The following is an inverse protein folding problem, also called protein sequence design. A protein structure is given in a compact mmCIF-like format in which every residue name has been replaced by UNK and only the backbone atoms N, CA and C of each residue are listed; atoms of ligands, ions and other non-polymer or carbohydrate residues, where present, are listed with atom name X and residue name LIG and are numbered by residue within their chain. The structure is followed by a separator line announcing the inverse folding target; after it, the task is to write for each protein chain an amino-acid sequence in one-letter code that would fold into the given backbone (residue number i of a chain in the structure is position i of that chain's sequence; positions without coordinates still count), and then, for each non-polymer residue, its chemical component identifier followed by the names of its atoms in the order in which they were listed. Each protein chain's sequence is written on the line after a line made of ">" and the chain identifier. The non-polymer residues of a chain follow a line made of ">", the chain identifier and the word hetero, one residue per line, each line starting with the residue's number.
data_IF_703868569101
#
_entry.id   IF_703868569101
#
_cell.length_a   1.000
_cell.length_b   1.000
_cell.length_c   1.000
_cell.angle_alpha   90.00
_cell.angle_beta   90.00
_cell.angle_gamma   90.00
#
_symmetry.space_group_name_H-M   'P 1'
#
loop_
_entity.id
_entity.type
_entity.pdbx_description
1 polymer ?
#
# COMPACT_ATOMS: atom_id res chain seq x y z
N UNK A 1 -71.36 -23.17 -79.42
CA UNK A 1 -71.54 -22.95 -80.15
C UNK A 1 -69.95 -22.49 -80.73
N UNK A 2 -69.21 -22.91 -81.98
CA UNK A 2 -68.48 -22.82 -82.69
C UNK A 2 -66.88 -22.79 -82.23
N UNK A 3 -66.50 -24.20 -82.47
CA UNK A 3 -66.39 -24.73 -83.90
C UNK A 3 -64.83 -24.47 -83.92
N UNK A 4 -63.39 -24.75 -83.89
CA UNK A 4 -62.93 -25.85 -85.22
C UNK A 4 -62.29 -24.99 -85.81
N UNK A 5 -60.96 -25.40 -86.14
CA UNK A 5 -60.69 -26.23 -86.65
C UNK A 5 -58.82 -26.52 -87.15
N UNK A 6 -58.41 -27.37 -87.24
CA UNK A 6 -57.28 -27.75 -88.34
C UNK A 6 -55.74 -28.31 -87.58
N UNK A 7 -55.19 -29.19 -88.50
CA UNK A 7 -54.18 -29.29 -88.80
C UNK A 7 -52.62 -29.33 -88.54
N UNK A 8 -51.92 -29.99 -88.21
CA UNK A 8 -51.71 -31.17 -88.83
C UNK A 8 -50.04 -31.66 -88.17
N UNK A 9 -49.84 -33.34 -88.01
CA UNK A 9 -49.11 -34.15 -87.53
C UNK A 9 -47.89 -33.93 -87.63
N UNK A 10 -46.60 -33.83 -86.76
CA UNK A 10 -45.94 -34.70 -86.51
C UNK A 10 -45.41 -34.91 -85.05
N UNK A 11 -44.75 -36.10 -85.17
CA UNK A 11 -43.61 -37.07 -84.60
C UNK A 11 -44.21 -37.30 -82.28
N UNK A 12 -44.02 -37.94 -82.40
CA UNK A 12 -43.81 -38.80 -80.97
C UNK A 12 -42.35 -38.82 -80.75
N UNK A 13 -42.30 -37.62 -79.68
CA UNK A 13 -41.22 -37.30 -78.93
C UNK A 13 -41.03 -38.57 -78.16
N UNK A 14 -40.63 -39.59 -78.31
CA UNK A 14 -40.46 -40.67 -77.13
C UNK A 14 -39.35 -40.04 -75.89
N UNK A 15 -39.34 -39.00 -75.28
CA UNK A 15 -38.70 -38.73 -74.25
C UNK A 15 -37.86 -40.07 -73.29
N UNK A 16 -37.19 -40.14 -73.99
CA UNK A 16 -36.38 -41.77 -72.73
C UNK A 16 -36.22 -40.76 -71.18
N UNK A 17 -36.26 -41.32 -69.79
CA UNK A 17 -36.06 -40.70 -68.50
C UNK A 17 -34.53 -40.17 -68.60
N UNK A 18 -33.69 -38.96 -68.54
CA UNK A 18 -32.56 -38.77 -67.89
C UNK A 18 -32.51 -39.99 -66.85
N UNK A 19 -31.29 -40.46 -67.58
CA UNK A 19 -30.47 -41.25 -66.31
C UNK A 19 -29.93 -40.43 -65.08
N UNK A 20 -30.86 -40.08 -63.86
CA UNK A 20 -30.19 -39.57 -62.90
C UNK A 20 -28.87 -39.87 -62.63
N UNK A 21 -27.95 -39.04 -63.03
CA UNK A 21 -27.05 -39.96 -62.89
C UNK A 21 -26.99 -39.80 -61.02
N UNK A 22 -26.90 -41.15 -59.66
CA UNK A 22 -26.84 -40.70 -58.41
C UNK A 22 -25.41 -39.61 -57.80
N UNK A 23 -24.28 -39.90 -58.39
CA UNK A 23 -23.36 -38.89 -57.98
C UNK A 23 -23.68 -37.38 -58.21
N UNK A 24 -24.97 -36.79 -59.52
CA UNK A 24 -24.70 -35.89 -59.45
C UNK A 24 -26.02 -35.41 -58.07
N UNK A 25 -26.93 -36.44 -57.70
CA UNK A 25 -27.70 -35.63 -56.71
C UNK A 25 -26.47 -35.51 -55.65
N UNK A 26 -25.69 -36.74 -55.27
CA UNK A 26 -25.22 -36.82 -53.87
C UNK A 26 -24.18 -35.79 -53.64
N UNK A 27 -23.07 -35.23 -54.87
CA UNK A 27 -22.82 -33.89 -55.13
C UNK A 27 -24.05 -32.72 -54.86
N UNK A 28 -25.21 -32.69 -55.36
CA UNK A 28 -25.58 -31.28 -54.74
C UNK A 28 -26.59 -31.70 -53.37
N UNK A 29 -26.39 -32.94 -52.91
CA UNK A 29 -27.20 -32.58 -51.43
C UNK A 29 -25.73 -32.34 -50.57
N UNK A 30 -24.37 -33.19 -50.80
CA UNK A 30 -23.17 -32.39 -49.93
C UNK A 30 -22.83 -31.29 -50.46
N UNK A 31 -23.16 -30.35 -51.34
CA UNK A 31 -23.23 -28.68 -51.82
C UNK A 31 -24.24 -28.20 -50.86
N UNK A 32 -25.45 -28.68 -50.44
CA UNK A 32 -26.57 -27.86 -49.89
C UNK A 32 -26.42 -28.07 -48.35
N UNK A 33 -25.71 -29.74 -47.87
CA UNK A 33 -25.20 -29.60 -46.50
C UNK A 33 -24.26 -28.72 -46.25
N UNK A 34 -23.16 -28.19 -46.61
CA UNK A 34 -22.47 -27.57 -46.55
C UNK A 34 -22.73 -26.10 -46.93
N UNK A 35 -23.51 -25.64 -47.36
CA UNK A 35 -23.88 -24.23 -47.25
C UNK A 35 -25.03 -24.15 -46.06
N UNK A 36 -25.68 -25.20 -45.73
CA UNK A 36 -26.49 -25.15 -44.30
C UNK A 36 -25.52 -25.59 -43.20
N UNK A 37 -24.30 -26.10 -43.27
CA UNK A 37 -23.95 -25.78 -42.34
C UNK A 37 -22.92 -24.92 -41.93
N UNK A 38 -22.43 -23.82 -42.93
CA UNK A 38 -21.65 -22.56 -42.81
C UNK A 38 -22.87 -21.86 -42.29
N UNK A 39 -23.69 -21.38 -42.93
CA UNK A 39 -25.28 -20.68 -42.33
C UNK A 39 -25.28 -20.89 -41.10
N UNK A 40 -25.95 -22.58 -40.97
CA UNK A 40 -26.16 -22.51 -39.26
C UNK A 40 -25.13 -22.45 -38.48
N UNK A 41 -23.06 -22.60 -38.67
CA UNK A 41 -22.16 -22.06 -37.86
C UNK A 41 -22.24 -20.60 -37.94
N UNK A 42 -22.53 -19.47 -39.00
CA UNK A 42 -22.92 -18.21 -39.50
C UNK A 42 -23.89 -17.53 -38.18
N UNK A 43 -25.09 -18.63 -38.30
CA UNK A 43 -26.16 -18.06 -37.17
C UNK A 43 -25.32 -18.31 -35.76
N UNK A 44 -24.90 -19.39 -35.39
CA UNK A 44 -24.41 -20.05 -34.10
C UNK A 44 -23.37 -18.78 -33.81
N UNK A 45 -22.30 -18.47 -34.61
CA UNK A 45 -21.41 -17.63 -34.53
C UNK A 45 -21.96 -16.00 -34.08
N UNK A 46 -22.67 -15.96 -34.77
CA UNK A 46 -23.88 -14.62 -34.56
C UNK A 46 -24.39 -14.45 -33.55
N UNK A 47 -25.22 -15.68 -32.66
CA UNK A 47 -25.23 -16.04 -31.38
C UNK A 47 -24.25 -15.59 -30.17
N UNK A 48 -23.04 -16.57 -30.19
CA UNK A 48 -22.09 -16.33 -29.76
C UNK A 48 -21.48 -14.69 -29.74
N UNK A 49 -21.53 -14.16 -30.96
CA UNK A 49 -21.01 -12.42 -31.28
C UNK A 49 -22.31 -11.52 -30.43
N UNK A 50 -23.35 -12.06 -30.61
CA UNK A 50 -24.56 -11.01 -29.93
C UNK A 50 -25.46 -11.40 -28.57
N UNK A 51 -24.96 -12.16 -28.07
CA UNK A 51 -25.41 -13.03 -26.89
C UNK A 51 -24.53 -13.17 -25.69
N UNK A 52 -23.74 -11.88 -25.49
CA UNK A 52 -22.65 -11.96 -24.27
C UNK A 52 -23.63 -10.54 -23.05
N UNK A 53 -24.72 -9.99 -23.44
CA UNK A 53 -25.37 -9.45 -22.36
C UNK A 53 -26.20 -10.53 -21.97
N UNK A 54 -25.82 -11.61 -21.47
CA UNK A 54 -26.10 -12.11 -20.44
C UNK A 54 -25.93 -11.38 -19.33
N UNK A 55 -27.07 -10.98 -18.47
CA UNK A 55 -26.35 -10.29 -17.27
C UNK A 55 -25.40 -11.53 -16.34
N UNK A 56 -24.48 -11.06 -16.44
CA UNK A 56 -23.82 -11.39 -15.33
C UNK A 56 -23.76 -9.73 -14.42
N UNK A 57 -24.94 -10.30 -13.34
CA UNK A 57 -24.59 -10.03 -12.17
C UNK A 57 -23.43 -10.59 -11.54
N UNK A 58 -22.47 -9.34 -11.43
CA UNK A 58 -21.67 -10.08 -10.80
C UNK A 58 -22.59 -9.78 -9.17
N UNK A 59 -22.47 -11.30 -9.23
CA UNK A 59 -22.68 -11.17 -7.90
C UNK A 59 -21.43 -10.38 -7.52
N UNK A 60 -21.44 -9.19 -7.12
CA UNK A 60 -20.60 -8.92 -5.91
C UNK A 60 -21.15 -10.37 -5.15
N UNK A 61 -20.33 -11.06 -4.69
CA UNK A 61 -19.90 -11.47 -3.54
C UNK A 61 -19.95 -10.08 -2.29
N UNK A 62 -20.81 -9.86 -1.77
CA UNK A 62 -20.67 -8.64 -0.65
C UNK A 62 -20.25 -9.64 -0.13
N UNK A 63 -18.80 -9.33 0.10
CA UNK A 63 -17.71 -10.18 0.85
C UNK A 63 -18.47 -10.07 2.26
N UNK A 64 -18.55 -11.67 2.88
CA UNK A 64 -19.14 -11.72 3.81
C UNK A 64 -18.22 -10.08 4.66
N UNK A 65 -19.10 -9.68 5.73
CA UNK A 65 -18.81 -8.41 6.36
C UNK A 65 -17.44 -8.83 7.32
N UNK A 66 -16.32 -8.34 7.63
CA UNK A 66 -15.13 -8.66 7.87
C UNK A 66 -15.57 -8.62 9.16
N UNK A 67 -16.09 -9.72 10.09
CA UNK A 67 -16.38 -9.71 11.16
C UNK A 67 -15.01 -9.99 12.31
N UNK A 68 -14.82 -8.73 13.21
CA UNK A 68 -13.86 -8.81 13.71
C UNK A 68 -14.37 -9.79 15.28
N UNK A 69 -14.28 -11.12 15.35
CA UNK A 69 -15.24 -11.63 16.23
C UNK A 69 -14.48 -11.47 17.70
N UNK A 70 -13.30 -11.33 17.78
CA UNK A 70 -12.23 -11.45 18.82
C UNK A 70 -11.77 -10.26 19.10
N UNK A 71 -12.34 -9.62 18.88
CA UNK A 71 -11.72 -7.88 19.19
C UNK A 71 -12.57 -7.25 20.14
N UNK A 72 -11.71 -6.62 21.51
CA UNK A 72 -12.06 -5.45 22.18
C UNK A 72 -12.86 -4.34 21.70
N UNK A 73 -14.16 -3.85 21.96
CA UNK A 73 -14.40 -2.73 21.81
C UNK A 73 -14.51 -1.57 21.63
N UNK A 74 -12.96 -1.39 22.70
CA UNK A 74 -11.67 -0.47 22.72
C UNK A 74 -11.19 0.13 21.47
N UNK A 75 -10.91 -1.25 21.08
CA UNK A 75 -10.21 -1.41 19.94
C UNK A 75 -10.53 -1.36 18.34
N UNK A 76 -12.00 -1.17 18.01
CA UNK A 76 -12.29 -1.26 17.12
C UNK A 76 -12.46 -0.05 16.23
N UNK A 77 -12.16 0.96 16.94
CA UNK A 77 -11.91 2.69 16.32
C UNK A 77 -10.68 2.53 15.72
N UNK A 78 -9.71 1.67 15.82
CA UNK A 78 -9.05 1.30 15.09
C UNK A 78 -8.19 0.86 14.08
N UNK A 79 -9.09 -0.16 14.33
CA UNK A 79 -9.30 -1.07 12.71
C UNK A 79 -9.90 -0.80 11.23
N UNK A 80 -8.76 -0.42 10.19
CA UNK A 80 -9.53 -0.27 8.97
C UNK A 80 -9.49 -1.57 8.20
N UNK A 81 -9.99 -1.66 7.04
CA UNK A 81 -10.09 -2.40 5.92
C UNK A 81 -9.65 -1.99 4.95
N UNK A 82 -8.31 -1.94 4.39
CA UNK A 82 -8.21 -1.10 3.47
C UNK A 82 -8.57 -1.60 1.94
N UNK A 83 -8.99 -0.21 1.47
CA UNK A 83 -9.64 -0.76 -0.44
C UNK A 83 -8.86 -0.40 -1.09
N UNK A 84 -7.46 -0.83 -1.40
CA UNK A 84 -6.82 -0.07 -2.59
C UNK A 84 -7.15 0.02 -4.16
N UNK A 85 -7.03 0.57 -4.95
CA UNK A 85 -7.77 1.21 -6.22
C UNK A 85 -6.65 0.27 -7.08
N UNK A 86 -5.57 0.14 -7.05
CA UNK A 86 -4.45 -0.44 -7.74
C UNK A 86 -4.15 -1.65 -7.51
N UNK A 87 -4.37 -2.51 -6.73
CA UNK A 87 -4.63 -3.83 -6.52
C UNK A 87 -5.08 -4.77 -5.83
N UNK A 88 -5.92 -6.08 -5.52
CA UNK A 88 -6.74 -6.66 -4.90
C UNK A 88 -6.01 -7.12 -3.97
N UNK A 89 -6.70 -6.67 -3.03
CA UNK A 89 -5.69 -7.47 -1.37
C UNK A 89 -5.60 -9.54 -1.56
N UNK A 90 -7.08 -9.33 -1.82
CA UNK A 90 -7.36 -11.34 -2.58
C UNK A 90 -7.66 -11.79 -0.96
N UNK A 91 -6.64 -12.52 -0.43
CA UNK A 91 -6.89 -13.35 1.06
C UNK A 91 -6.94 -12.49 2.23
N UNK A 92 -5.36 -11.38 2.03
CA UNK A 92 -5.85 -10.24 3.22
C UNK A 92 -7.13 -9.38 3.24
N UNK A 93 -8.18 -9.35 2.22
CA UNK A 93 -9.25 -8.55 2.01
C UNK A 93 -9.89 -8.51 3.53
N UNK A 94 -9.88 -9.38 4.41
CA UNK A 94 -10.22 -9.35 5.63
C UNK A 94 -9.59 -9.51 6.50
N UNK A 95 -8.06 -8.76 6.62
CA UNK A 95 -7.10 -8.51 7.66
C UNK A 95 -7.24 -6.93 8.20
N UNK A 96 -7.14 -6.61 9.70
CA UNK A 96 -7.48 -5.48 9.65
C UNK A 96 -6.57 -4.80 9.58
N UNK A 97 -6.35 -3.16 8.96
CA UNK A 97 -4.95 -2.76 9.70
C UNK A 97 -5.09 -1.31 9.96
N UNK A 98 -3.95 -1.25 11.15
CA UNK A 98 -3.98 -0.19 12.12
C UNK A 98 -3.13 0.66 11.15
N UNK A 99 -3.35 1.85 11.85
CA UNK A 99 -2.97 3.15 11.48
C UNK A 99 -2.13 3.73 12.19
N UNK A 100 -0.37 3.68 12.10
CA UNK A 100 0.10 4.63 13.18
C UNK A 100 0.92 5.72 12.22
N UNK A 101 1.49 6.69 13.07
CA UNK A 101 2.43 7.69 13.14
C UNK A 101 3.37 7.74 14.12
N UNK A 102 4.76 8.21 13.02
CA UNK A 102 6.24 8.39 13.96
C UNK A 102 6.34 9.57 14.11
N UNK A 103 6.17 10.48 15.39
CA UNK A 103 6.67 11.46 15.42
C UNK A 103 8.08 11.86 15.88
N UNK A 104 8.83 12.68 15.49
CA UNK A 104 9.78 12.72 15.54
C UNK A 104 10.45 13.96 15.45
N UNK A 105 11.77 14.30 16.03
CA UNK A 105 12.32 15.66 16.13
C UNK A 105 13.52 15.17 15.17
N UNK A 106 14.83 15.89 14.56
CA UNK A 106 15.63 15.41 13.84
C UNK A 106 16.80 14.74 14.31
N UNK A 107 17.51 13.83 13.65
CA UNK A 107 18.66 13.17 14.25
C UNK A 107 18.16 12.08 16.07
N UNK A 108 16.69 11.69 16.05
CA UNK A 108 16.75 11.08 17.04
C UNK A 108 16.55 9.98 16.68
N UNK A 109 17.38 8.88 15.69
CA UNK A 109 17.99 7.78 15.47
C UNK A 109 16.49 7.14 15.04
N UNK A 110 14.98 8.12 14.06
CA UNK A 110 13.91 7.46 13.84
C UNK A 110 14.09 6.81 12.45
N UNK A 111 15.15 6.62 12.14
CA UNK A 111 15.31 6.51 10.61
C UNK A 111 15.23 5.17 11.12
N UNK A 112 16.74 4.42 11.84
CA UNK A 112 17.04 3.40 12.32
C UNK A 112 15.37 2.61 12.87
N UNK A 113 14.63 3.40 13.99
CA UNK A 113 13.38 2.93 13.95
C UNK A 113 12.81 2.19 13.14
N UNK A 114 12.60 3.21 12.17
CA UNK A 114 11.75 2.87 10.87
C UNK A 114 12.28 1.67 9.86
N UNK A 115 12.99 1.51 10.45
CA UNK A 115 14.05 0.27 9.57
C UNK A 115 13.65 -1.29 9.85
N UNK A 116 13.54 -1.04 11.37
CA UNK A 116 13.35 -1.73 12.56
C UNK A 116 11.82 -2.31 12.18
N UNK A 117 10.75 -1.19 12.30
CA UNK A 117 9.72 -1.90 12.00
C UNK A 117 9.74 -2.64 10.92
N UNK A 118 10.27 -2.00 9.45
CA UNK A 118 10.11 -2.40 7.93
C UNK A 118 10.73 -4.05 8.06
N UNK A 119 11.50 -4.44 8.87
CA UNK A 119 11.81 -6.02 8.93
C UNK A 119 10.78 -6.83 9.42
N UNK A 120 9.44 -6.35 9.88
CA UNK A 120 8.55 -7.03 10.57
C UNK A 120 7.83 -7.11 9.20
N UNK A 121 7.37 -8.51 9.25
CA UNK A 121 6.47 -8.87 7.99
C UNK A 121 5.44 -8.13 7.68
N UNK A 122 4.38 -8.16 8.80
CA UNK A 122 2.54 -7.30 9.14
C UNK A 122 3.03 -5.93 9.02
N UNK A 123 4.57 -5.37 9.19
CA UNK A 123 4.45 -3.84 9.46
C UNK A 123 4.60 -3.23 8.23
N UNK A 124 4.15 -2.05 7.66
CA UNK A 124 4.83 -0.74 6.51
C UNK A 124 5.13 0.74 7.02
N UNK A 125 6.23 0.75 7.06
CA UNK A 125 5.98 1.99 7.56
C UNK A 125 6.67 3.07 6.34
N UNK A 126 6.06 3.95 6.12
CA UNK A 126 6.45 5.07 4.89
C UNK A 126 7.45 6.27 5.54
N UNK A 127 8.76 6.97 5.78
CA UNK A 127 9.56 7.89 6.08
C UNK A 127 9.50 8.68 5.64
N UNK A 128 9.57 9.02 4.27
CA UNK A 128 9.92 9.86 3.42
C UNK A 128 8.53 10.30 2.56
N UNK A 129 7.41 10.24 2.80
CA UNK A 129 6.03 10.80 2.43
C UNK A 129 6.21 12.00 1.96
N UNK A 130 6.49 12.42 2.87
CA UNK A 130 6.31 14.51 3.02
C UNK A 130 8.08 14.88 2.43
N UNK A 131 8.79 14.35 1.90
CA UNK A 131 10.39 15.29 1.90
C UNK A 131 10.61 15.24 0.54
N UNK A 132 9.38 15.35 -0.19
CA UNK A 132 9.39 16.13 -1.63
C UNK A 132 8.45 17.21 -1.20
N UNK A 133 8.41 18.69 -1.23
CA UNK A 133 7.68 19.75 -1.27
C UNK A 133 6.11 19.58 -2.12
N UNK A 134 6.08 19.14 -2.77
CA UNK A 134 4.56 19.13 -3.62
C UNK A 134 3.36 18.33 -2.73
N UNK A 135 3.78 17.15 -2.11
CA UNK A 135 3.15 16.53 -1.47
C UNK A 135 2.86 17.35 -0.09
N UNK A 136 3.40 18.48 0.35
CA UNK A 136 2.96 19.14 1.77
C UNK A 136 2.75 20.78 1.36
N UNK A 137 2.64 20.51 0.35
CA UNK A 137 2.56 22.18 -0.46
C UNK A 137 1.38 22.67 0.45
N UNK A 138 0.02 21.67 0.25
CA UNK A 138 -1.22 22.55 0.90
C UNK A 138 -2.00 21.36 1.94
N UNK A 139 -3.15 21.54 2.36
CA UNK A 139 -3.92 20.15 3.64
C UNK A 139 -4.48 19.07 2.60
N UNK A 140 -4.86 19.74 1.25
CA UNK A 140 -5.82 18.95 0.27
C UNK A 140 -4.53 17.82 -0.29
N UNK A 141 -3.78 18.14 -0.64
CA UNK A 141 -2.49 17.11 -1.06
C UNK A 141 -1.89 16.04 -0.19
N UNK A 142 -1.52 16.71 0.82
CA UNK A 142 -1.64 16.18 2.38
C UNK A 142 -2.61 15.17 2.60
N UNK A 143 -4.08 15.22 2.89
CA UNK A 143 -5.12 14.20 2.86
C UNK A 143 -5.35 13.13 1.97
N UNK A 144 -4.86 13.37 0.61
CA UNK A 144 -4.47 12.77 -0.59
C UNK A 144 -3.39 11.90 -0.65
N UNK A 145 -2.66 12.18 -0.17
CA UNK A 145 -1.14 11.28 0.35
C UNK A 145 -1.78 10.53 1.39
N UNK A 146 -2.43 11.05 2.41
CA UNK A 146 -2.36 10.31 3.52
C UNK A 146 -3.59 9.03 3.02
N UNK A 147 -4.54 9.71 2.20
CA UNK A 147 -5.30 8.51 1.70
C UNK A 147 -4.91 7.43 1.11
N UNK A 148 -3.97 7.72 -0.22
CA UNK A 148 -3.48 7.02 -0.47
C UNK A 148 -2.21 5.93 0.40
N UNK A 149 -1.66 6.42 1.15
CA UNK A 149 -1.51 5.42 2.39
C UNK A 149 -1.90 4.39 2.98
N UNK A 150 -2.90 5.29 3.82
CA UNK A 150 -3.82 4.57 4.52
C UNK A 150 -5.21 3.45 3.70
N UNK A 151 -4.98 3.70 2.30
CA UNK A 151 -5.57 2.45 1.66
C UNK A 151 -4.93 1.68 1.37
N UNK A 152 -2.97 1.88 1.40
CA UNK A 152 -2.37 1.17 0.81
C UNK A 152 -1.94 1.13 -0.63
N UNK A 153 -2.26 1.96 -1.24
CA UNK A 153 -2.72 2.49 -2.60
C UNK A 153 -0.86 3.37 -3.00
N UNK A 154 -0.03 3.13 -1.66
CA UNK A 154 1.42 3.91 -2.32
C UNK A 154 2.15 2.71 -2.47
N UNK A 155 3.16 3.01 -3.69
CA UNK A 155 4.10 2.22 -4.29
C UNK A 155 5.18 1.88 -3.24
N UNK A 156 5.09 0.70 -2.66
CA UNK A 156 6.46 0.27 -1.51
C UNK A 156 7.53 -0.21 -2.64
N UNK A 157 8.74 0.34 -2.52
CA UNK A 157 9.27 -1.11 -3.19
C UNK A 157 9.16 -2.38 -2.61
N UNK A 158 9.03 -2.43 -1.81
CA UNK A 158 8.63 -3.89 -0.89
C UNK A 158 7.92 -4.29 -0.96
N UNK A 159 7.68 -5.55 -1.78
CA UNK A 159 6.82 -6.85 -2.35
C UNK A 159 6.62 -7.12 -0.61
N UNK A 160 5.68 -6.88 0.22
CA UNK A 160 6.06 -8.14 1.58
C UNK A 160 5.07 -9.21 1.29
N UNK A 161 5.17 -10.56 1.62
CA UNK A 161 5.01 -11.79 1.57
C UNK A 161 3.57 -12.01 2.42
N UNK A 162 3.61 -11.27 3.53
CA UNK A 162 2.39 -11.43 3.86
C UNK A 162 1.62 -10.10 4.35
N UNK A 163 0.24 -10.52 4.80
CA UNK A 163 -0.69 -9.61 4.99
C UNK A 163 -0.25 -7.91 5.97
N UNK A 164 -0.65 -6.96 5.17
CA UNK A 164 -0.15 -5.84 6.02
C UNK A 164 -1.40 -5.76 7.16
N UNK A 165 -0.78 -5.95 8.31
CA UNK A 165 -1.69 -5.48 9.43
C UNK A 165 -1.62 -3.91 10.27
N UNK A 166 0.10 -4.03 10.30
CA UNK A 166 0.05 -2.13 10.22
C UNK A 166 0.64 -1.14 9.63
N UNK A 167 0.26 0.05 8.68
CA UNK A 167 0.29 1.09 7.96
C UNK A 167 0.85 2.30 8.63
N UNK A 168 1.88 3.13 8.63
CA UNK A 168 2.30 4.36 8.78
C UNK A 168 3.13 4.81 8.34
N UNK A 169 3.13 6.43 8.53
CA UNK A 169 4.57 7.07 8.09
C UNK A 169 5.51 7.83 9.38
N UNK A 170 6.48 8.50 9.16
CA UNK A 170 7.35 8.97 9.88
C UNK A 170 7.12 10.91 9.24
N UNK A 171 6.65 11.20 10.31
CA UNK A 171 7.07 12.68 10.57
C UNK A 171 7.92 13.51 11.27
N UNK A 172 8.52 14.16 10.73
CA UNK A 172 9.62 15.15 11.37
C UNK A 172 9.44 16.78 11.65
N UNK A 173 8.99 16.64 12.73
CA UNK A 173 8.65 18.35 13.18
C UNK A 173 9.62 19.47 12.63
N UNK A 174 10.78 19.27 12.95
CA UNK A 174 11.55 20.66 12.22
C UNK A 174 12.12 19.26 10.84
N UNK A 175 12.56 19.61 9.42
CA UNK A 175 13.55 19.40 8.66
C UNK A 175 14.97 20.51 8.53
N UNK A 176 16.10 19.55 9.33
CA UNK A 176 16.76 20.74 9.40
C UNK A 176 17.51 20.64 7.62
N UNK A 177 17.92 21.93 7.04
CA UNK A 177 18.90 22.10 6.14
C UNK A 177 20.00 21.89 6.61
N UNK A 178 20.57 20.61 6.62
CA UNK A 178 22.16 20.00 6.42
C UNK A 178 23.13 20.46 7.73
N UNK A 179 22.98 19.94 8.70
CA UNK A 179 24.21 19.22 9.71
C UNK A 179 25.22 17.72 9.14
N UNK A 180 25.67 18.34 7.57
CA UNK A 180 26.43 17.35 7.17
C UNK A 180 28.04 17.47 7.50
N UNK A 181 28.22 18.61 8.45
CA UNK A 181 29.85 18.43 9.22
C UNK A 181 30.03 17.77 10.38
N UNK A 182 31.12 17.38 10.05
CA UNK A 182 31.75 16.08 11.08
C UNK A 182 32.37 17.33 11.98
N UNK A 183 31.76 17.10 13.11
CA UNK A 183 33.02 18.03 14.68
C UNK A 183 32.27 19.54 14.67
N UNK A 184 30.55 19.67 14.76
CA UNK A 184 29.91 20.76 14.85
C UNK A 184 30.58 22.20 15.52
N UNK A 185 30.95 23.33 15.79
CA UNK A 185 30.55 24.28 16.72
C UNK A 185 29.21 24.85 16.99
N UNK A 186 28.91 24.80 18.12
CA UNK A 186 27.57 24.87 18.59
C UNK A 186 27.76 25.84 19.38
N UNK A 187 26.47 26.99 19.29
CA UNK A 187 26.61 28.19 20.02
C UNK A 187 25.58 28.13 21.28
N UNK A 188 26.91 28.42 22.33
CA UNK A 188 26.29 27.98 23.80
C UNK A 188 25.53 29.25 24.24
N UNK A 189 25.08 30.43 23.85
CA UNK A 189 24.14 31.40 24.16
C UNK A 189 22.64 30.74 23.28
N UNK A 190 22.76 30.53 22.95
CA UNK A 190 21.33 29.60 22.17
C UNK A 190 21.24 27.76 22.44
N UNK A 191 22.03 27.58 22.74
CA UNK A 191 21.94 26.04 23.48
C UNK A 191 20.46 25.84 24.04
N UNK A 192 20.36 26.35 25.30
CA UNK A 192 19.55 26.21 26.55
C UNK A 192 18.27 27.12 25.77
N UNK A 193 18.17 28.11 24.89
CA UNK A 193 16.79 28.37 24.57
C UNK A 193 16.24 27.05 23.43
N UNK A 194 17.37 26.61 23.11
CA UNK A 194 16.72 25.90 21.70
C UNK A 194 16.35 24.57 22.23
N UNK A 195 17.27 23.95 23.49
CA UNK A 195 16.23 22.77 24.06
C UNK A 195 14.88 23.07 24.55
N UNK A 196 14.95 24.28 24.90
CA UNK A 196 13.76 24.44 25.57
C UNK A 196 12.50 24.84 24.55
N UNK A 197 12.84 24.90 23.50
CA UNK A 197 12.05 24.96 22.42
C UNK A 197 11.87 23.36 21.97
N UNK A 198 12.66 22.26 22.02
CA UNK A 198 12.48 21.29 21.69
C UNK A 198 11.56 21.09 22.53
N UNK A 199 11.41 21.07 24.29
CA UNK A 199 10.66 20.55 25.12
C UNK A 199 9.32 20.90 25.04
N UNK A 200 8.93 22.14 24.98
CA UNK A 200 7.86 23.32 24.49
C UNK A 200 7.43 22.50 22.96
N UNK A 201 7.71 21.89 21.84
CA UNK A 201 7.32 21.41 21.41
C UNK A 201 7.02 19.75 21.63
N UNK A 202 7.38 19.15 22.36
CA UNK A 202 7.25 17.68 22.46
C UNK A 202 6.17 18.01 23.46
N UNK A 203 6.21 18.82 24.58
CA UNK A 203 5.04 19.32 25.34
C UNK A 203 4.04 19.31 24.58
N UNK A 204 4.10 20.68 23.81
CA UNK A 204 2.60 20.95 23.25
C UNK A 204 2.33 19.75 22.18
N UNK A 205 3.02 18.68 21.74
CA UNK A 205 2.92 17.07 20.86
C UNK A 205 1.95 16.59 21.80
N UNK A 206 2.06 16.10 23.15
CA UNK A 206 1.53 15.36 24.06
C UNK A 206 0.07 16.02 24.10
N UNK A 207 -0.28 17.66 24.16
CA UNK A 207 -1.37 17.77 24.37
C UNK A 207 -1.87 18.00 23.28
N UNK A 208 -1.53 18.16 22.25
CA UNK A 208 -2.13 17.71 21.13
C UNK A 208 -3.19 16.12 20.51
N UNK A 209 -2.26 15.21 21.12
CA UNK A 209 -2.36 13.88 21.21
C UNK A 209 -2.81 12.74 22.13
N UNK A 210 -3.39 14.23 22.99
CA UNK A 210 -3.62 13.59 24.77
C UNK A 210 -4.86 12.34 24.62
N UNK A 211 -5.26 12.75 23.60
CA UNK A 211 -6.93 11.81 23.32
C UNK A 211 -6.19 10.95 22.45
N UNK A 212 -4.96 10.39 21.61
CA UNK A 212 -4.91 9.65 21.10
C UNK A 212 -3.91 8.43 21.47
N UNK A 213 -3.99 7.38 21.23
CA UNK A 213 -3.22 6.11 21.59
C UNK A 213 -1.71 6.36 21.20
N UNK A 214 -0.85 6.90 22.19
CA UNK A 214 0.56 6.96 22.06
C UNK A 214 1.34 6.55 22.93
N UNK A 215 2.82 5.63 22.21
CA UNK A 215 3.67 5.73 23.33
C UNK A 215 5.15 7.02 23.36
N UNK A 216 5.96 6.56 24.20
CA UNK A 216 6.97 7.71 24.44
C UNK A 216 8.10 6.76 23.83
N UNK A 217 8.87 6.82 22.69
CA UNK A 217 10.67 5.97 23.10
C UNK A 217 11.26 7.06 22.58
N UNK A 218 12.49 6.79 23.56
CA UNK A 218 13.86 7.25 23.68
C UNK A 218 14.76 5.92 22.62
N UNK A 219 15.45 6.79 22.04
CA UNK A 219 16.18 5.77 21.07
C UNK A 219 17.17 4.59 21.89
N UNK A 220 17.54 5.83 23.00
CA UNK A 220 18.28 5.26 24.12
C UNK A 220 18.13 3.65 24.73
N UNK A 221 16.43 3.85 24.80
CA UNK A 221 16.13 2.69 26.06
C UNK A 221 15.77 1.70 24.90
N UNK A 222 15.63 2.28 23.75
CA UNK A 222 15.08 0.78 22.96
C UNK A 222 16.43 0.04 22.33
N UNK A 223 17.63 0.92 22.67
CA UNK A 223 18.85 0.21 22.58
C UNK A 223 19.24 -0.76 23.59
N UNK A 224 19.42 0.01 24.94
CA UNK A 224 19.36 -0.22 26.01
C UNK A 224 18.57 -2.15 26.52
N UNK A 225 17.27 -1.36 26.38
CA UNK A 225 16.31 -2.50 26.43
C UNK A 225 15.33 -2.70 25.27
N UNK A 226 15.82 -4.44 24.78
CA UNK A 226 15.05 -4.59 23.59
C UNK A 226 13.69 -5.13 23.93
N UNK A 227 13.61 -5.15 25.68
CA UNK A 227 11.32 -5.29 25.71
C UNK A 227 10.92 -4.23 25.07
N UNK A 228 11.17 -3.32 24.89
CA UNK A 228 10.73 -1.88 24.60
C UNK A 228 10.49 -2.26 23.02
N UNK A 229 10.76 -3.63 22.20
CA UNK A 229 10.82 -3.46 21.19
C UNK A 229 9.47 -4.08 21.16
N UNK A 230 9.31 -5.22 22.31
CA UNK A 230 7.94 -5.89 22.64
C UNK A 230 6.94 -4.84 22.55
N UNK A 231 7.08 -4.12 23.35
CA UNK A 231 5.73 -2.75 23.93
C UNK A 231 5.70 -2.42 22.50
N UNK A 232 6.10 -2.17 21.95
CA UNK A 232 5.94 -1.49 20.09
C UNK A 232 4.88 -2.42 19.13
N UNK A 233 5.67 -3.51 19.48
CA UNK A 233 4.82 -4.66 18.52
C UNK A 233 3.26 -5.04 19.43
N UNK A 234 3.23 -4.95 20.62
CA UNK A 234 1.76 -4.95 21.55
C UNK A 234 1.28 -3.78 21.46
N UNK A 235 1.75 -2.77 21.03
CA UNK A 235 1.04 -1.23 20.50
C UNK A 235 0.41 -1.54 19.03
N UNK A 236 1.33 -2.08 17.76
CA UNK A 236 0.83 -2.08 16.61
C UNK A 236 -0.14 -3.54 17.06
N UNK A 237 -0.25 -4.16 17.73
CA UNK A 237 -1.05 -5.57 17.75
C UNK A 237 -0.32 -5.87 16.66
N UNK A 238 0.78 -6.41 16.30
CA UNK A 238 1.24 -7.22 15.59
C UNK A 238 2.07 -8.66 16.15
N UNK A 239 2.32 -9.91 15.40
CA UNK A 239 2.84 -10.67 15.82
C UNK A 239 4.45 -10.06 16.36
N UNK A 240 4.86 -10.82 17.72
CA UNK A 240 6.19 -10.59 18.08
C UNK A 240 7.23 -11.77 17.39
N UNK A 241 8.09 -10.41 16.84
CA UNK A 241 9.20 -11.16 16.06
C UNK A 241 10.63 -10.47 16.50
N UNK A 242 11.51 -10.96 16.09
CA UNK A 242 12.83 -10.31 16.58
C UNK A 242 12.78 -9.32 15.02
N UNK A 243 13.07 -7.84 15.60
CA UNK A 243 13.28 -6.68 14.39
C UNK A 243 14.64 -6.49 14.56
N UNK A 244 15.36 -5.99 13.20
CA UNK A 244 16.77 -5.90 12.58
C UNK A 244 16.49 -4.76 11.67
N UNK A 245 17.76 -4.30 12.06
CA UNK A 245 18.18 -2.80 10.82
C UNK A 245 19.68 -3.31 10.64
N UNK A 246 19.78 -2.63 9.62
CA UNK A 246 21.15 -3.15 8.75
C UNK A 246 21.39 -1.26 9.00
N UNK A 247 20.64 -0.11 9.28
CA UNK A 247 21.61 0.62 9.67
C UNK A 247 22.30 0.83 11.12
N UNK A 248 23.09 1.47 10.15
CA UNK A 248 24.99 1.65 11.49
C UNK A 248 24.87 3.49 12.15
N UNK A 249 25.43 3.65 13.56
CA UNK A 249 25.56 4.59 14.08
C UNK A 249 26.45 5.16 13.31
N UNK A 250 25.88 6.49 13.05
CA UNK A 250 26.94 7.15 11.97
C UNK A 250 28.12 7.76 12.52
N UNK A 251 28.07 8.17 13.95
CA UNK A 251 28.80 8.69 14.85
C UNK A 251 29.71 7.55 16.07
N UNK A 252 30.97 7.33 16.21
CA UNK A 252 31.00 6.29 17.44
C UNK A 252 32.13 7.50 18.47
N UNK A 253 32.66 6.70 19.00
CA UNK A 253 33.42 7.43 20.48
C UNK A 253 32.71 8.54 21.10
N UNK A 254 33.22 9.33 21.98
CA UNK A 254 32.55 10.15 23.12
C UNK A 254 31.82 11.58 22.26
N UNK A 255 30.82 12.13 23.18
CA UNK A 255 30.90 12.83 22.85
C UNK A 255 31.39 14.64 22.70
N UNK A 256 32.49 13.88 23.62
CA UNK A 256 33.60 15.68 23.36
C UNK A 256 34.54 15.04 22.28
N UNK A 257 34.52 13.66 21.37
CA UNK A 257 35.05 14.39 20.26
C UNK A 257 34.65 14.48 18.94
N UNK A 258 33.44 14.59 19.18
CA UNK A 258 32.05 15.26 18.14
C UNK A 258 31.57 16.70 17.94
N UNK A 259 31.58 17.54 19.07
CA UNK A 259 31.88 18.88 19.06
C UNK A 259 33.25 19.74 19.30
N UNK A 260 33.22 20.61 18.44
CA UNK A 260 34.54 21.71 18.50
C UNK A 260 34.87 22.20 19.91
N UNK A 261 33.88 22.88 20.33
CA UNK A 261 33.82 23.42 21.53
C UNK A 261 32.91 23.36 22.78
N UNK A 262 33.60 21.41 22.60
CA UNK A 262 32.58 20.79 24.02
C UNK A 262 32.58 21.10 25.09
N UNK A 263 34.02 22.23 25.54
CA UNK A 263 33.86 21.89 27.07
C UNK A 263 33.21 23.73 27.42
N UNK A 264 33.04 24.44 26.36
CA UNK A 264 32.20 25.72 26.40
C UNK A 264 30.87 24.86 26.53
N UNK A 265 30.60 23.69 26.00
CA UNK A 265 29.08 23.11 25.95
C UNK A 265 28.80 22.65 27.19
N UNK A 266 29.66 22.05 27.76
CA UNK A 266 29.56 21.22 29.15
C UNK A 266 29.60 21.89 30.12
N UNK A 267 30.08 23.07 29.92
CA UNK A 267 30.31 24.50 30.97
C UNK A 267 28.62 24.79 30.68
N UNK A 268 28.05 25.08 29.79
CA UNK A 268 26.57 25.99 29.60
C UNK A 268 26.12 24.54 29.99
N UNK A 269 25.85 23.23 30.57
CA UNK A 269 24.84 22.57 30.49
C UNK A 269 25.23 22.18 31.72
N UNK A 270 26.28 22.45 32.71
CA UNK A 270 26.85 21.93 33.92
C UNK A 270 25.24 22.62 34.99
N UNK A 271 24.87 21.65 35.87
CA UNK A 271 24.02 22.84 36.63
C UNK A 271 22.62 22.81 35.98
N UNK A 272 22.63 22.99 34.82
CA UNK A 272 21.23 22.75 34.43
C UNK A 272 20.21 21.61 34.64
N UNK A 273 18.82 21.68 34.25
CA UNK A 273 17.94 20.33 33.87
C UNK A 273 18.90 19.55 32.60
N UNK A 274 19.70 20.27 32.19
CA UNK A 274 19.73 19.57 30.67
C UNK A 274 21.29 19.04 30.72
N UNK A 275 21.58 18.71 31.70
CA UNK A 275 23.46 18.49 32.53
C UNK A 275 23.11 17.14 32.15
N UNK A 276 22.02 16.10 31.96
CA UNK A 276 21.73 14.27 31.59
C UNK A 276 22.43 14.31 30.20
N UNK A 277 22.44 15.68 29.03
CA UNK A 277 22.98 15.45 28.06
C UNK A 277 24.33 15.06 27.56
N UNK A 278 24.70 15.60 28.55
CA UNK A 278 26.63 15.43 28.75
C UNK A 278 27.32 13.87 29.10
N UNK A 279 26.11 13.03 29.55
CA UNK A 279 26.96 11.69 29.91
C UNK A 279 26.50 10.89 27.99
N UNK A 280 27.43 9.97 28.46
CA UNK A 280 27.58 9.07 26.73
C UNK A 280 26.27 8.02 27.80
N UNK A 281 25.00 7.84 26.49
CA UNK A 281 24.09 7.17 27.43
C UNK A 281 24.33 5.54 26.85
N UNK A 282 25.35 5.05 26.73
CA UNK A 282 25.63 4.03 26.31
C UNK A 282 27.16 3.25 26.32
N UNK A 283 27.50 2.40 26.86
CA UNK A 283 28.98 1.53 26.58
C UNK A 283 28.34 0.31 26.03
N UNK A 284 28.30 0.30 24.73
CA UNK A 284 28.25 -0.99 23.96
C UNK A 284 28.90 -2.09 24.43
#
# INVERSE_FOLDING_TARGET
>A
MADDLCFLAKDSIIIKPPKRNPLVLRMVVLIFVMVCGVYICSVCLKQIGGRSTGRLLSVQVIGKPCEATDIEPSEKPYLHFPKPKTFSREECACNPVRYFAILSTQRSGSGWFETLLNSHMNISSNGEIFSVKPRRSNISTIVETLDKLYNLDFLTSASKNECTAAVGLKWMLNQAEILARYKPTINTTLLIPNLKQVDDLVTKSLEYFKSTRHIILYYEDVIKNRTKLVDVQDFLMVPKMDLKSRQVKIHKGSLSSQVENWEDVKKTLKGTHYESYLNEDYKL
#
